data_IF_152014047163
#
_entry.id   IF_152014047163
#
_cell.length_a   1.000
_cell.length_b   1.000
_cell.length_c   1.000
_cell.angle_alpha   90.00
_cell.angle_beta   90.00
_cell.angle_gamma   90.00
#
_symmetry.space_group_name_H-M   'P 1'
#
loop_
_entity.id
_entity.type
_entity.pdbx_description
1 polymer ?
#
# COMPACT_ATOMS: atom_id res chain seq x y z
N UNK A 1 -22.91 -16.17 -4.14
CA UNK A 1 -22.86 -15.11 -2.27
C UNK A 1 -20.75 -14.98 -2.37
N UNK A 2 -20.77 -13.60 -3.24
CA UNK A 2 -19.06 -13.28 -3.08
C UNK A 2 -18.52 -12.93 -1.84
N UNK A 3 -17.44 -13.89 -1.90
CA UNK A 3 -17.28 -13.31 -0.83
C UNK A 3 -16.44 -11.61 -0.43
N UNK A 4 -17.22 -10.96 0.35
CA UNK A 4 -16.81 -9.51 0.48
C UNK A 4 -15.40 -9.65 1.24
N UNK A 5 -14.35 -9.60 0.89
CA UNK A 5 -13.08 -9.37 1.62
C UNK A 5 -13.31 -8.04 1.32
N UNK A 6 -13.60 -7.35 2.33
CA UNK A 6 -13.71 -5.97 2.68
C UNK A 6 -12.51 -6.03 3.49
N UNK A 7 -10.80 -5.39 2.39
CA UNK A 7 -9.93 -5.00 2.87
C UNK A 7 -9.76 -3.98 3.83
N UNK A 8 -9.62 -4.11 5.06
CA UNK A 8 -9.54 -2.99 5.87
C UNK A 8 -8.43 -2.03 5.60
N UNK A 9 -8.93 -0.99 4.58
CA UNK A 9 -7.75 -0.29 3.79
C UNK A 9 -7.24 0.86 4.79
N UNK A 10 -6.19 1.12 4.45
CA UNK A 10 -5.62 2.37 5.86
C UNK A 10 -6.13 3.75 5.25
N UNK A 11 -6.43 4.69 6.83
CA UNK A 11 -7.12 5.40 6.56
C UNK A 11 -6.01 6.82 6.29
N UNK A 12 -6.41 7.66 5.14
CA UNK A 12 -5.27 9.26 5.30
C UNK A 12 -6.57 10.27 4.52
N UNK A 13 -5.99 11.02 5.56
CA UNK A 13 -7.10 12.81 4.76
C UNK A 13 -6.12 13.32 3.58
N UNK A 14 -7.01 13.72 3.20
CA UNK A 14 -6.36 14.27 1.66
C UNK A 14 -7.56 15.10 0.99
N UNK A 15 -6.84 17.01 1.03
CA UNK A 15 -7.28 17.91 0.94
C UNK A 15 -9.00 18.00 1.58
N UNK A 16 -8.31 17.48 3.27
CA UNK A 16 -9.51 17.57 3.85
C UNK A 16 -10.55 16.87 3.87
N UNK A 17 -10.85 15.77 3.18
CA UNK A 17 -11.11 14.37 2.77
C UNK A 17 -10.76 13.33 3.42
N UNK A 18 -11.36 12.44 4.07
CA UNK A 18 -10.94 10.77 4.98
C UNK A 18 -11.07 10.32 3.33
N UNK A 19 -10.10 9.31 3.23
CA UNK A 19 -10.09 8.23 2.00
C UNK A 19 -9.42 7.31 2.88
N UNK A 20 -9.79 5.89 1.92
CA UNK A 20 -8.86 4.95 2.25
C UNK A 20 -7.86 4.54 0.71
N UNK A 21 -6.83 3.49 1.27
CA UNK A 21 -5.39 3.56 0.89
C UNK A 21 -6.12 1.48 0.67
N UNK A 22 -6.51 1.31 -0.52
CA UNK A 22 -6.65 -0.32 -0.63
C UNK A 22 -5.51 -0.48 -1.77
N UNK A 23 -4.69 -1.82 -1.58
CA UNK A 23 -4.33 -2.57 -2.68
C UNK A 23 -5.02 -3.42 -3.15
N UNK A 24 -5.64 -3.89 -4.06
CA UNK A 24 -6.71 -4.73 -4.56
C UNK A 24 -5.39 -5.45 -5.90
N UNK A 25 -6.29 -6.59 -6.13
CA UNK A 25 -5.68 -7.17 -7.51
C UNK A 25 -5.20 -6.55 -8.40
N UNK A 26 -6.63 -5.56 -8.51
CA UNK A 26 -6.40 -4.82 -9.88
C UNK A 26 -5.56 -3.60 -9.56
N UNK A 27 -5.28 -3.06 -8.28
CA UNK A 27 -4.32 -2.03 -8.33
C UNK A 27 -2.51 -3.09 -8.68
N UNK A 28 -2.65 -4.02 -7.93
CA UNK A 28 -1.59 -4.72 -8.38
C UNK A 28 -0.99 -5.23 -10.01
N UNK A 29 -2.16 -5.47 -10.58
CA UNK A 29 -1.85 -5.18 -12.41
C UNK A 29 -1.48 -4.35 -12.56
N UNK A 30 -2.46 -3.08 -12.51
CA UNK A 30 -1.98 -1.64 -12.69
C UNK A 30 -0.62 -1.10 -12.35
N UNK A 31 0.45 -1.75 -11.58
CA UNK A 31 1.46 -1.70 -10.99
C UNK A 31 2.69 -2.38 -11.78
N UNK A 32 1.89 -3.50 -12.22
CA UNK A 32 2.91 -4.39 -12.80
C UNK A 32 2.95 -4.02 -14.30
N UNK A 33 1.56 -3.67 -14.97
CA UNK A 33 1.84 -2.79 -16.08
C UNK A 33 2.64 -1.57 -16.84
N UNK A 34 2.80 -1.02 -15.32
CA UNK A 34 3.58 0.22 -15.28
C UNK A 34 5.19 -0.07 -15.20
N UNK A 35 5.42 -0.74 -14.36
CA UNK A 35 6.59 -0.99 -13.90
C UNK A 35 6.99 -2.20 -14.14
N UNK A 36 6.77 -3.49 -14.44
CA UNK A 36 7.07 -4.91 -14.78
C UNK A 36 6.96 -5.52 -13.16
N UNK A 37 7.19 -5.17 -12.45
CA UNK A 37 7.26 -5.85 -11.08
C UNK A 37 6.62 -4.76 -10.02
N UNK A 38 5.41 -5.66 -9.06
CA UNK A 38 4.90 -4.81 -7.99
C UNK A 38 6.57 -4.17 -7.04
N UNK A 39 7.34 -5.38 -6.62
CA UNK A 39 8.70 -4.71 -6.32
C UNK A 39 9.30 -3.12 -6.56
N UNK A 40 9.57 -3.40 -7.91
CA UNK A 40 10.08 -2.20 -8.66
C UNK A 40 9.17 -0.67 -8.41
N UNK A 41 7.93 -1.00 -8.34
CA UNK A 41 7.22 -0.25 -8.52
C UNK A 41 7.47 0.91 -6.63
N UNK A 42 7.60 -0.35 -5.37
CA UNK A 42 8.14 0.02 -4.18
C UNK A 42 9.28 0.63 -4.01
N UNK A 43 10.30 0.01 -5.00
CA UNK A 43 11.58 0.77 -4.94
C UNK A 43 11.47 2.27 -5.20
N UNK A 44 10.82 2.27 -6.02
CA UNK A 44 10.95 4.00 -7.25
C UNK A 44 10.13 4.90 -5.83
N UNK A 45 9.21 4.39 -4.71
CA UNK A 45 9.02 5.07 -4.08
C UNK A 45 10.10 4.83 -2.93
N UNK A 46 10.78 4.35 -2.54
CA UNK A 46 12.12 4.91 -1.72
C UNK A 46 13.00 5.92 -2.26
N UNK A 47 12.85 6.00 -3.58
CA UNK A 47 14.08 6.89 -3.69
C UNK A 47 12.78 8.10 -4.50
N UNK A 48 12.04 8.31 -3.36
CA UNK A 48 11.14 9.42 -3.71
C UNK A 48 10.87 10.21 -5.05
N UNK A 49 10.80 9.63 -6.04
CA UNK A 49 10.28 9.10 -6.90
C UNK A 49 8.87 9.99 -7.69
N UNK A 50 8.77 11.44 -8.02
CA UNK A 50 7.48 11.54 -7.67
C UNK A 50 6.08 10.99 -8.60
N UNK A 51 6.53 10.48 -9.85
CA UNK A 51 5.58 9.99 -10.73
C UNK A 51 5.40 8.62 -10.17
N UNK A 52 6.51 7.59 -9.11
CA UNK A 52 5.78 6.56 -8.53
C UNK A 52 4.96 6.79 -7.31
N UNK A 53 5.15 7.71 -6.55
CA UNK A 53 4.65 8.28 -5.57
C UNK A 53 3.05 8.10 -6.14
N UNK A 54 3.13 9.59 -7.45
CA UNK A 54 1.48 9.36 -7.54
C UNK A 54 0.90 7.98 -8.30
N UNK A 55 1.98 7.65 -9.31
CA UNK A 55 1.23 5.84 -9.69
C UNK A 55 0.71 4.98 -8.30
N UNK A 56 1.27 4.96 -7.60
CA UNK A 56 1.64 4.21 -6.54
C UNK A 56 -0.24 4.48 -5.78
N UNK A 57 -0.04 6.10 -5.05
CA UNK A 57 -1.35 6.60 -4.58
C UNK A 57 -2.98 6.22 -5.45
N UNK A 58 -2.51 6.40 -6.74
CA UNK A 58 -3.43 6.27 -7.69
C UNK A 58 -4.29 4.80 -8.04
N UNK A 59 -2.86 3.79 -7.55
CA UNK A 59 -3.62 2.11 -7.50
C UNK A 59 -4.44 2.38 -6.59
N UNK A 60 -3.68 2.78 -5.36
CA UNK A 60 -4.33 2.34 -3.79
C UNK A 60 -6.04 3.17 -3.57
N UNK A 61 -6.54 3.91 -4.78
CA UNK A 61 -7.39 4.83 -4.48
C UNK A 61 -7.90 4.32 -6.37
N UNK A 62 -7.85 3.50 -6.97
CA UNK A 62 -8.29 3.08 -7.63
C UNK A 62 -10.11 2.89 -7.48
N UNK A 63 -10.41 2.20 -6.82
CA UNK A 63 -11.81 1.67 -6.43
C UNK A 63 -12.77 3.64 -6.27
N UNK A 64 -12.04 4.65 -6.20
CA UNK A 64 -12.87 5.87 -6.02
C UNK A 64 -12.72 6.29 -7.07
N UNK A 65 -12.58 6.00 -8.52
CA UNK A 65 -12.46 5.99 -10.16
C UNK A 65 -12.17 7.57 -10.37
N UNK A 66 -10.90 7.83 -9.49
CA UNK A 66 -10.13 9.07 -9.79
C UNK A 66 -8.96 8.88 -10.70
N UNK A 67 -8.24 9.84 -11.71
CA UNK A 67 -7.46 9.61 -12.57
C UNK A 67 -6.02 10.27 -11.60
N UNK A 68 -4.77 10.07 -12.53
CA UNK A 68 -3.78 10.10 -12.25
C UNK A 68 -3.40 11.63 -11.76
N UNK A 69 -4.28 12.15 -12.57
CA UNK A 69 -4.26 13.74 -12.35
C UNK A 69 -4.56 14.53 -10.92
N UNK A 70 -6.01 13.90 -11.33
CA UNK A 70 -7.12 14.24 -9.92
C UNK A 70 -5.97 13.93 -8.64
N UNK A 71 -5.72 12.63 -8.96
CA UNK A 71 -4.78 12.15 -7.60
C UNK A 71 -3.24 12.86 -7.07
N UNK A 72 -3.09 13.30 -7.95
CA UNK A 72 -1.50 14.52 -8.45
C UNK A 72 -1.93 15.89 -7.71
N UNK A 73 -3.31 16.15 -7.79
CA UNK A 73 -3.92 17.20 -7.11
C UNK A 73 -4.29 17.09 -5.54
N UNK A 74 -3.94 15.85 -5.21
CA UNK A 74 -4.59 15.50 -3.64
C UNK A 74 -3.41 15.46 -2.83
N UNK A 75 -1.83 15.24 -3.67
CA UNK A 75 -0.69 15.51 -2.64
C UNK A 75 0.47 16.85 -2.99
N UNK A 76 0.77 16.97 -2.31
CA UNK A 76 1.87 18.83 -2.27
C UNK A 76 2.97 18.13 -1.75
N UNK A 77 4.09 19.00 -1.41
CA UNK A 77 5.12 18.82 -0.65
C UNK A 77 5.13 18.68 0.78
N UNK A 78 3.76 18.99 0.90
CA UNK A 78 3.40 19.61 2.54
C UNK A 78 3.11 18.42 2.83
N UNK A 79 2.04 17.12 2.31
CA UNK A 79 1.77 15.77 2.90
C UNK A 79 2.89 15.05 1.95
N UNK A 80 3.45 15.40 1.95
CA UNK A 80 4.35 14.05 0.62
C UNK A 80 4.90 12.99 1.65
N UNK A 81 5.83 13.40 2.77
CA UNK A 81 5.90 12.12 3.46
C UNK A 81 5.06 11.11 4.65
N UNK A 82 3.65 11.83 4.80
CA UNK A 82 2.43 11.17 5.28
C UNK A 82 1.91 10.32 3.71
N UNK A 83 1.76 10.87 2.98
CA UNK A 83 1.19 9.96 1.91
C UNK A 83 2.24 9.24 1.73
N UNK A 84 3.18 8.78 1.52
CA UNK A 84 5.00 7.92 1.53
C UNK A 84 4.42 6.82 2.58
N UNK A 85 4.66 7.07 3.51
CA UNK A 85 4.43 6.29 4.64
C UNK A 85 2.95 5.68 4.59
N UNK A 86 2.01 5.96 4.19
CA UNK A 86 0.69 5.86 4.36
C UNK A 86 0.55 4.40 2.91
N UNK A 87 1.31 4.99 2.12
CA UNK A 87 1.07 3.89 1.04
C UNK A 87 2.13 2.63 1.69
N UNK A 88 3.25 3.02 2.10
CA UNK A 88 4.03 1.82 2.43
C UNK A 88 3.19 0.88 3.17
N UNK A 89 2.43 1.51 4.30
CA UNK A 89 1.77 0.68 4.95
C UNK A 89 0.38 0.01 4.85
N UNK A 90 -0.15 0.56 3.84
CA UNK A 90 -1.17 -0.40 3.19
C UNK A 90 -0.85 -1.42 1.82
N UNK A 91 0.23 -0.63 1.47
CA UNK A 91 1.35 -1.76 0.88
C UNK A 91 1.19 -3.20 1.35
N UNK A 92 2.25 -2.77 2.37
CA UNK A 92 2.72 -4.30 3.31
C UNK A 92 1.49 -4.69 3.81
N UNK A 93 0.36 -4.20 4.48
CA UNK A 93 -0.72 -5.05 4.75
C UNK A 93 -1.39 -5.66 3.42
N UNK A 94 -1.30 -5.18 2.46
CA UNK A 94 -2.22 -5.89 1.73
C UNK A 94 -1.46 -7.32 0.61
N UNK A 95 -0.15 -6.99 1.06
CA UNK A 95 0.90 -8.57 0.40
C UNK A 95 0.69 -9.28 1.71
N UNK A 96 0.58 -10.15 1.91
CA UNK A 96 1.05 -11.70 2.50
C UNK A 96 1.83 -11.54 2.79
N UNK A 97 2.35 -11.47 4.19
CA UNK A 97 3.69 -11.51 4.55
C UNK A 97 4.53 -12.78 3.92
N UNK A 98 5.98 -12.69 3.27
CA UNK A 98 6.58 -13.31 2.39
C UNK A 98 7.59 -13.66 3.19
N UNK A 99 7.66 -14.40 4.16
CA UNK A 99 7.97 -15.15 4.76
C UNK A 99 8.34 -15.00 6.38
N UNK A 100 7.37 -14.84 7.36
CA UNK A 100 7.62 -14.80 8.96
C UNK A 100 7.72 -16.50 9.58
N UNK A 101 8.26 -17.28 8.42
CA UNK A 101 9.83 -18.17 8.96
C UNK A 101 10.67 -18.55 9.22
N UNK A 102 11.14 -17.17 10.20
CA UNK A 102 12.30 -17.87 10.89
C UNK A 102 12.71 -17.15 12.12
N UNK A 103 10.94 -16.93 12.77
CA UNK A 103 11.36 -16.77 14.34
C UNK A 103 10.51 -17.45 15.48
N UNK A 104 10.26 -18.38 15.35
CA UNK A 104 9.74 -19.76 17.09
C UNK A 104 10.00 -20.99 16.91
N UNK A 105 11.37 -21.36 17.05
CA UNK A 105 11.81 -22.55 17.34
C UNK A 105 13.03 -22.65 18.62
N UNK A 106 12.10 -22.00 19.85
CA UNK A 106 12.87 -22.52 21.10
C UNK A 106 11.73 -21.45 22.12
N UNK A 107 10.91 -22.14 22.80
CA UNK A 107 10.20 -22.20 24.49
C UNK A 107 8.91 -23.05 23.99
N UNK A 108 8.95 -24.19 24.13
CA UNK A 108 8.47 -25.31 24.68
C UNK A 108 9.46 -26.51 24.74
N UNK A 109 9.68 -27.13 25.78
CA UNK A 109 9.02 -27.46 26.97
C UNK A 109 10.03 -27.17 28.33
N UNK A 110 9.37 -27.46 29.83
CA UNK A 110 8.67 -27.81 30.46
C UNK A 110 8.82 -27.19 31.51
N UNK A 111 8.21 -26.61 33.00
CA UNK A 111 8.29 -26.65 34.25
C UNK A 111 8.52 -27.93 35.15
N UNK A 112 9.52 -27.39 36.21
CA UNK A 112 9.76 -28.40 37.29
C UNK A 112 10.74 -29.83 37.47
N UNK A 113 11.58 -29.86 38.21
CA UNK A 113 11.58 -29.52 39.60
C UNK A 113 13.11 -29.85 40.26
#
# INVERSE_FOLDING_TARGET
MGNNVIQKGIKIELSGKDRRLIFDLNSFVELEEDYGDIQEAFNQLQKMNFKAIRKLLHAALLHENLTETEVGNLIDMSNMSTVMSKITEAFKTSLPDVHEDEVKNKQASPKNN
#
